data_IF_686182564660
#
_entry.id   IF_686182564660
#
_cell.length_a   1.000
_cell.length_b   1.000
_cell.length_c   1.000
_cell.angle_alpha   90.00
_cell.angle_beta   90.00
_cell.angle_gamma   90.00
#
_symmetry.space_group_name_H-M   'P 1'
#
loop_
_entity.id
_entity.type
_entity.pdbx_description
1 polymer ?
#
# COMPACT_ATOMS: atom_id res chain seq x y z
N UNK A 1 -17.88 -4.74 15.37
CA UNK A 1 -16.53 -4.05 14.71
C UNK A 1 -15.59 -5.05 14.61
N UNK A 2 -15.65 -4.73 13.14
CA UNK A 2 -14.20 -6.34 12.53
C UNK A 2 -13.16 -6.03 13.28
N UNK A 3 -12.52 -6.94 14.00
CA UNK A 3 -10.89 -6.85 14.73
C UNK A 3 -9.98 -6.58 13.66
N UNK A 4 -8.74 -5.48 13.53
CA UNK A 4 -8.05 -5.66 12.80
C UNK A 4 -6.68 -6.29 12.97
N UNK A 5 -6.17 -6.97 12.30
CA UNK A 5 -4.94 -7.67 12.69
C UNK A 5 -3.55 -7.58 12.03
N UNK A 6 -3.17 -6.78 12.51
CA UNK A 6 -1.43 -6.66 12.20
C UNK A 6 -0.53 -7.91 12.37
N UNK A 7 0.19 -7.84 10.24
CA UNK A 7 0.78 -8.52 10.26
C UNK A 7 1.57 -8.22 9.35
N UNK A 8 2.98 -8.95 9.24
CA UNK A 8 3.94 -8.56 8.45
C UNK A 8 4.70 -8.92 7.26
N UNK A 9 4.29 -8.58 6.64
CA UNK A 9 4.91 -8.85 5.12
C UNK A 9 6.43 -9.21 4.62
N UNK A 10 7.02 -10.39 4.21
CA UNK A 10 7.99 -10.74 4.14
C UNK A 10 8.52 -9.12 3.09
N UNK A 11 7.75 -9.09 1.71
CA UNK A 11 7.86 -7.95 1.11
C UNK A 11 6.53 -8.16 0.04
N UNK A 12 6.59 -6.33 -0.52
CA UNK A 12 5.19 -5.91 -1.28
C UNK A 12 6.28 -5.17 -2.62
N UNK A 13 5.37 -5.51 -3.34
CA UNK A 13 5.92 -5.29 -5.19
C UNK A 13 5.15 -4.37 -5.34
N UNK A 14 5.27 -3.17 -6.06
CA UNK A 14 4.23 -2.12 -6.87
C UNK A 14 5.51 -1.80 -7.74
N UNK A 15 4.93 -2.52 -9.46
CA UNK A 15 5.78 -2.64 -10.81
C UNK A 15 7.16 -3.21 -10.26
N UNK A 16 8.41 -2.02 -10.90
CA UNK A 16 9.96 -2.33 -10.30
C UNK A 16 10.12 -2.16 -8.95
N UNK A 17 9.30 -1.53 -7.97
CA UNK A 17 9.10 -1.16 -6.60
C UNK A 17 8.98 -2.48 -5.97
N UNK A 18 10.34 -2.65 -4.99
CA UNK A 18 10.05 -3.60 -3.41
C UNK A 18 10.42 -3.06 -2.20
N UNK A 19 9.21 -3.05 -1.65
CA UNK A 19 9.77 -3.06 -0.26
C UNK A 19 9.99 -4.56 0.47
N UNK A 20 11.04 -4.12 1.59
CA UNK A 20 10.85 -5.93 2.54
C UNK A 20 10.53 -5.45 4.26
N UNK A 21 10.05 -6.16 4.64
CA UNK A 21 9.62 -6.75 6.36
C UNK A 21 8.53 -5.36 6.38
N UNK A 22 7.46 -4.97 5.79
CA UNK A 22 6.17 -4.30 5.91
C UNK A 22 5.48 -4.61 7.02
N UNK A 23 4.95 -4.17 7.89
CA UNK A 23 3.93 -4.14 8.76
C UNK A 23 2.39 -3.63 8.19
N UNK A 24 1.30 -4.51 8.26
CA UNK A 24 0.23 -3.63 7.77
C UNK A 24 -0.98 -4.19 8.51
N UNK A 25 -2.08 -3.33 8.55
CA UNK A 25 -3.51 -3.92 8.78
C UNK A 25 -4.14 -4.68 7.90
N UNK A 26 -4.49 -5.71 8.14
CA UNK A 26 -5.47 -6.37 7.77
C UNK A 26 -6.88 -7.07 8.51
N UNK A 27 -8.03 -5.70 8.26
CA UNK A 27 -9.30 -5.96 8.02
C UNK A 27 -10.39 -5.81 7.92
N UNK A 28 -11.69 -6.66 8.17
CA UNK A 28 -12.47 -6.92 7.19
C UNK A 28 -12.99 -5.87 7.25
N UNK A 29 -13.12 -5.35 5.61
CA UNK A 29 -13.61 -4.55 5.18
C UNK A 29 -14.96 -4.24 4.71
N UNK A 30 -16.28 -3.45 5.11
CA UNK A 30 -17.28 -3.79 4.42
C UNK A 30 -17.43 -3.24 3.11
N UNK A 31 -18.22 -3.86 2.24
CA UNK A 31 -18.57 -3.56 0.90
C UNK A 31 -17.73 -2.21 0.25
N UNK A 32 -16.60 -1.24 0.42
CA UNK A 32 -16.06 -0.21 -0.24
C UNK A 32 -15.68 -1.06 -1.17
N UNK A 33 -16.53 -0.93 -2.20
CA UNK A 33 -16.18 -1.07 -3.39
C UNK A 33 -14.88 -2.16 -4.03
N UNK A 34 -14.42 -1.94 -5.16
CA UNK A 34 -13.72 -2.59 -5.72
C UNK A 34 -12.00 -2.40 -5.07
N UNK A 35 -11.28 -2.52 -3.91
CA UNK A 35 -10.09 -1.61 -3.20
C UNK A 35 -9.62 -2.94 -2.96
N UNK A 36 -8.63 -3.84 -3.23
CA UNK A 36 -8.19 -4.64 -2.25
C UNK A 36 -7.03 -4.22 -0.70
N UNK A 37 -7.42 -3.09 -1.21
CA UNK A 37 -6.46 -2.49 0.17
C UNK A 37 -6.16 -0.46 0.02
N UNK A 38 -4.90 -0.06 0.79
CA UNK A 38 -4.85 1.13 0.40
C UNK A 38 -2.77 1.49 1.16
N UNK A 39 -2.80 1.98 -0.15
CA UNK A 39 -1.22 2.17 0.38
C UNK A 39 -0.85 3.11 0.91
N UNK A 40 0.00 3.28 2.26
CA UNK A 40 0.33 4.23 2.97
C UNK A 40 1.65 4.32 3.30
N UNK A 41 1.99 5.18 4.16
CA UNK A 41 3.33 6.08 3.87
C UNK A 41 4.66 5.01 4.78
N UNK A 42 3.57 3.91 5.01
CA UNK A 42 4.78 2.72 5.54
C UNK A 42 5.46 1.87 4.63
N UNK A 43 5.30 1.94 3.18
CA UNK A 43 5.52 2.05 1.82
C UNK A 43 6.05 3.14 1.04
N UNK A 44 5.54 4.03 0.74
CA UNK A 44 5.16 5.42 0.25
C UNK A 44 6.68 6.07 1.02
N UNK A 45 7.17 6.19 1.98
CA UNK A 45 8.22 6.74 2.54
C UNK A 45 9.32 6.41 2.26
N UNK A 46 9.75 4.95 1.08
CA UNK A 46 10.92 4.63 1.17
C UNK A 46 11.36 5.21 -0.47
N UNK A 47 10.31 5.85 -1.16
CA UNK A 47 10.47 6.06 -2.17
C UNK A 47 10.47 8.06 -2.73
N UNK A 48 10.97 8.81 -3.33
CA UNK A 48 10.33 9.82 -3.85
C UNK A 48 9.06 9.57 -4.79
N UNK A 49 8.13 10.36 -4.31
CA UNK A 49 6.78 9.57 -5.14
C UNK A 49 5.74 11.04 -5.42
N UNK A 50 4.99 10.60 -6.91
CA UNK A 50 4.36 11.31 -7.14
C UNK A 50 3.06 11.05 -7.30
N UNK A 51 2.08 11.46 -7.28
CA UNK A 51 0.50 11.31 -8.25
C UNK A 51 0.23 11.53 -8.83
N UNK A 52 -0.03 11.78 -9.71
CA UNK A 52 -0.94 12.32 -11.67
C UNK A 52 -2.30 11.78 -10.98
N UNK A 53 -3.10 12.56 -10.53
CA UNK A 53 -4.63 12.19 -11.04
C UNK A 53 -5.22 12.12 -12.18
N UNK A 54 -4.85 13.00 -12.87
CA UNK A 54 -4.93 13.29 -14.09
C UNK A 54 -4.52 12.15 -15.06
N UNK A 55 -4.05 11.20 -14.83
CA UNK A 55 -3.23 10.43 -15.24
C UNK A 55 -2.95 9.25 -15.19
N UNK A 56 -4.01 9.45 -13.80
CA UNK A 56 -3.82 7.78 -12.72
C UNK A 56 -2.72 7.41 -13.00
N UNK A 57 -1.55 7.62 -12.42
CA UNK A 57 -0.32 7.26 -12.53
C UNK A 57 0.45 7.56 -10.96
N UNK A 58 0.84 6.33 -10.00
CA UNK A 58 1.99 6.71 -9.34
C UNK A 58 3.01 6.69 -9.51
N UNK A 59 3.96 7.32 -9.52
CA UNK A 59 5.70 7.32 -9.94
C UNK A 59 6.42 7.42 -8.90
N UNK A 60 7.28 6.33 -8.28
CA UNK A 60 7.96 6.40 -7.51
C UNK A 60 9.22 5.73 -8.10
N UNK A 61 10.33 6.69 -7.23
CA UNK A 61 12.24 6.93 -7.66
C UNK A 61 12.72 6.98 -6.45
N UNK A 62 14.01 6.58 -6.55
CA UNK A 62 14.87 6.17 -5.31
C UNK A 62 15.46 7.95 -4.98
#
# INVERSE_FOLDING_TARGET
MGSASIIKLDSLSLGDAEVKNLEVAVMPLPELGKFDGLLGMNYLRHYRFTLSQKERLLRLSK
#
